data_IF_192684356888
#
_entry.id   IF_192684356888
#
_cell.length_a   1.000
_cell.length_b   1.000
_cell.length_c   1.000
_cell.angle_alpha   90.00
_cell.angle_beta   90.00
_cell.angle_gamma   90.00
#
_symmetry.space_group_name_H-M   'P 1'
#
loop_
_entity.id
_entity.type
_entity.pdbx_description
1 polymer ?
#
# COMPACT_ATOMS: atom_id res chain seq x y z
N UNK A 1 -8.37 -23.15 -9.23
CA UNK A 1 -8.03 -22.67 -7.76
C UNK A 1 -6.76 -22.28 -7.43
N UNK A 2 -6.52 -21.26 -7.45
CA UNK A 2 -5.03 -20.92 -7.33
C UNK A 2 -4.40 -21.18 -6.13
N UNK A 3 -3.67 -22.23 -6.07
CA UNK A 3 -2.68 -22.45 -4.19
C UNK A 3 -2.51 -21.06 -3.39
N UNK A 4 -2.25 -20.10 -4.05
CA UNK A 4 -1.72 -19.36 -3.35
C UNK A 4 -2.34 -18.28 -2.32
N UNK A 5 -3.73 -18.37 -1.74
CA UNK A 5 -4.52 -17.66 -0.96
C UNK A 5 -4.21 -18.67 0.33
N UNK A 6 -4.30 -19.38 -0.02
CA UNK A 6 -4.62 -20.56 1.57
C UNK A 6 -3.26 -20.15 2.26
N UNK A 7 -1.99 -19.75 1.76
CA UNK A 7 -0.78 -19.70 2.85
C UNK A 7 -1.04 -18.60 3.85
N UNK A 8 -1.89 -17.51 2.71
CA UNK A 8 -1.71 -16.72 3.80
C UNK A 8 -2.64 -16.39 4.72
N UNK A 9 -3.45 -17.54 5.35
CA UNK A 9 -4.63 -17.77 5.98
C UNK A 9 -3.41 -18.23 7.37
N UNK A 10 -2.58 -19.05 7.42
CA UNK A 10 -1.44 -19.35 8.30
C UNK A 10 -0.75 -18.84 9.23
N UNK A 11 -0.20 -17.72 8.35
CA UNK A 11 0.48 -16.79 9.46
C UNK A 11 -0.50 -15.40 10.48
N UNK A 12 -2.25 -15.93 10.16
CA UNK A 12 -2.74 -15.45 11.22
C UNK A 12 -2.92 -16.16 12.44
N UNK A 13 -1.98 -17.02 12.99
CA UNK A 13 -2.67 -17.15 14.27
C UNK A 13 -1.67 -16.57 15.17
N UNK A 14 -0.55 -15.92 15.14
CA UNK A 14 0.17 -16.14 16.06
C UNK A 14 0.51 -14.58 16.62
N UNK A 15 0.04 -13.42 16.15
CA UNK A 15 -0.50 -12.34 16.01
C UNK A 15 -1.73 -12.09 15.77
N UNK A 16 -2.64 -11.61 16.50
CA UNK A 16 -4.06 -10.93 16.21
C UNK A 16 -4.36 -9.95 15.54
N UNK A 17 -3.70 -9.57 14.42
CA UNK A 17 -3.98 -9.14 13.59
C UNK A 17 -3.79 -9.28 12.25
N UNK A 18 -4.71 -9.25 11.23
CA UNK A 18 -4.71 -9.44 10.01
C UNK A 18 -3.06 -8.87 9.24
N UNK A 19 -2.31 -9.84 8.28
CA UNK A 19 -1.43 -9.52 7.97
C UNK A 19 -1.98 -7.84 7.04
N UNK A 20 -0.55 -7.38 7.15
CA UNK A 20 -0.74 -6.00 6.29
C UNK A 20 -1.18 -6.27 5.17
N UNK A 21 -2.13 -5.87 4.85
CA UNK A 21 -2.82 -6.07 3.01
C UNK A 21 -1.80 -4.98 2.25
N UNK A 22 -1.86 -5.32 0.84
CA UNK A 22 -1.06 -4.31 0.20
C UNK A 22 -1.41 -2.90 0.04
N UNK A 23 -2.90 -2.48 0.26
CA UNK A 23 -2.75 -1.25 0.92
C UNK A 23 -2.26 -0.96 1.90
N UNK A 24 -1.76 -1.41 2.82
CA UNK A 24 -1.56 -1.37 4.70
C UNK A 24 -0.08 -0.71 4.02
N UNK A 25 0.59 -1.62 3.57
CA UNK A 25 1.92 -1.59 3.05
C UNK A 25 1.99 -0.20 1.92
N UNK A 26 1.21 0.26 1.26
CA UNK A 26 1.55 1.39 0.53
C UNK A 26 1.09 2.78 1.28
N UNK A 27 0.16 2.48 2.08
CA UNK A 27 -0.40 3.67 3.19
C UNK A 27 0.97 3.80 4.16
N UNK A 28 1.37 2.51 4.86
CA UNK A 28 2.73 3.16 5.52
C UNK A 28 3.90 3.26 4.89
N UNK A 29 4.34 3.23 4.26
CA UNK A 29 5.23 3.57 3.26
C UNK A 29 5.58 5.29 2.53
N UNK A 30 3.87 5.48 2.49
CA UNK A 30 3.51 6.79 2.50
C UNK A 30 3.64 7.92 3.50
N UNK A 31 3.17 7.21 4.79
CA UNK A 31 3.25 7.70 6.22
C UNK A 31 4.78 8.12 6.46
N UNK A 32 5.37 6.98 5.97
CA UNK A 32 6.95 7.34 6.60
C UNK A 32 7.61 7.79 5.87
N UNK A 33 7.33 8.15 4.73
CA UNK A 33 8.73 9.02 3.41
C UNK A 33 7.96 9.89 3.36
N UNK A 34 6.32 10.49 3.27
CA UNK A 34 5.63 11.44 3.07
C UNK A 34 5.34 11.58 1.83
N UNK A 35 6.05 11.74 0.20
CA UNK A 35 6.17 11.48 -1.04
C UNK A 35 6.74 10.33 -1.02
N UNK A 36 6.18 9.39 -1.53
CA UNK A 36 6.56 8.23 -2.19
C UNK A 36 6.41 8.29 -4.22
N UNK A 37 7.52 7.35 -4.20
CA UNK A 37 7.52 7.48 -5.83
C UNK A 37 7.05 6.44 -6.64
N UNK A 38 6.19 6.45 -7.42
CA UNK A 38 5.85 4.79 -8.33
C UNK A 38 6.81 3.68 -8.30
N UNK A 39 7.75 4.16 -8.53
CA UNK A 39 9.13 2.96 -8.22
C UNK A 39 9.60 2.69 -6.78
N UNK A 40 9.56 2.97 -6.02
CA UNK A 40 9.39 2.68 -4.42
C UNK A 40 8.12 1.94 -3.94
N UNK A 41 6.80 2.56 -4.67
CA UNK A 41 5.58 1.07 -4.60
C UNK A 41 5.76 0.34 -5.43
N UNK A 42 6.72 0.09 -6.47
CA UNK A 42 6.72 -0.96 -6.93
C UNK A 42 7.68 -2.00 -6.77
N UNK A 43 8.78 -1.45 -5.62
CA UNK A 43 9.92 -2.31 -5.34
C UNK A 43 9.39 -2.97 -4.50
N UNK A 44 8.58 -2.13 -3.55
CA UNK A 44 8.05 -2.97 -2.45
C UNK A 44 6.62 -4.19 -2.52
N UNK A 45 6.62 -4.33 -3.98
CA UNK A 45 5.87 -5.41 -4.64
C UNK A 45 4.26 -4.89 -4.85
N UNK A 46 3.90 -3.45 -4.70
CA UNK A 46 2.98 -2.57 -5.55
C UNK A 46 2.62 -2.43 -6.70
N UNK A 47 1.70 -3.28 -7.22
CA UNK A 47 1.21 -2.18 -9.08
C UNK A 47 0.95 -1.69 -9.63
N UNK A 48 0.98 -0.95 -10.46
CA UNK A 48 0.60 0.66 -11.22
C UNK A 48 -0.53 0.28 -11.01
N UNK A 49 -1.15 -0.85 -11.59
CA UNK A 49 -2.77 -0.49 -11.51
C UNK A 49 -3.48 -0.39 -9.98
N UNK A 50 -2.72 -1.07 -9.15
CA UNK A 50 -3.52 -0.82 -8.08
C UNK A 50 -3.15 0.80 -6.97
N UNK A 51 -2.46 1.55 -7.69
CA UNK A 51 -2.17 2.77 -7.07
C UNK A 51 -3.25 3.68 -7.74
N UNK A 52 -3.82 3.89 -8.88
CA UNK A 52 -5.21 4.45 -9.28
C UNK A 52 -6.20 4.10 -8.47
N UNK A 53 -7.06 3.03 -8.17
CA UNK A 53 -8.02 2.41 -7.41
C UNK A 53 -7.08 3.05 -5.73
N UNK A 54 -5.98 2.73 -5.33
CA UNK A 54 -5.80 3.38 -3.87
C UNK A 54 -5.88 4.64 -3.97
N UNK A 55 -5.98 5.64 -4.94
CA UNK A 55 -5.89 6.83 -5.16
C UNK A 55 -7.54 7.12 -4.92
N UNK A 56 -8.53 6.37 -5.96
CA UNK A 56 -9.55 6.45 -6.14
C UNK A 56 -10.64 6.22 -4.31
N UNK A 57 -10.04 5.17 -3.81
CA UNK A 57 -10.52 4.91 -2.52
C UNK A 57 -9.73 5.34 -1.52
N UNK A 58 -9.64 6.79 -1.77
CA UNK A 58 -8.90 8.08 -0.97
C UNK A 58 -7.76 7.20 -0.13
N UNK A 59 -7.28 6.45 -0.17
CA UNK A 59 -5.82 5.87 1.04
C UNK A 59 -4.37 6.84 0.06
N UNK A 60 -4.01 7.31 -1.28
CA UNK A 60 -3.31 7.83 -1.67
C UNK A 60 -3.53 9.02 -2.21
N UNK A 61 -3.01 10.13 -2.25
CA UNK A 61 -3.37 11.07 -3.24
C UNK A 61 -2.09 11.34 -3.99
N UNK A 62 -2.46 11.34 -5.33
CA UNK A 62 -1.61 11.52 -5.84
C UNK A 62 -1.16 13.41 -5.86
N UNK A 63 0.35 13.53 -5.51
CA UNK A 63 1.19 14.47 -5.60
C UNK A 63 1.16 15.37 -6.80
N UNK A 64 2.22 14.47 -7.52
CA UNK A 64 2.51 15.06 -9.08
C UNK A 64 2.52 13.85 -10.21
N UNK A 65 3.98 14.14 -11.31
CA UNK A 65 3.97 13.10 -11.89
C UNK A 65 4.71 12.06 -11.81
N UNK A 66 3.97 10.78 -11.02
CA UNK A 66 4.28 9.77 -10.65
C UNK A 66 4.87 9.29 -8.46
N UNK A 67 3.98 10.50 -8.08
CA UNK A 67 4.44 10.95 -6.45
C UNK A 67 3.24 10.93 -6.41
N UNK A 68 3.23 10.41 -4.97
CA UNK A 68 2.03 9.67 -4.02
C UNK A 68 2.48 9.42 -2.51
N UNK A 69 1.50 10.45 -2.03
CA UNK A 69 1.60 10.59 -0.74
C UNK A 69 0.25 10.08 0.18
N UNK A 70 0.25 9.55 1.24
CA UNK A 70 -1.10 8.97 2.22
C UNK A 70 -1.63 10.00 1.90
N UNK A 71 -3.04 9.88 1.87
CA UNK A 71 -4.37 10.84 1.94
C UNK A 71 -4.33 11.28 3.64
N UNK A 72 -4.14 10.82 4.52
CA UNK A 72 -3.75 11.19 5.89
C UNK A 72 -2.05 12.20 6.37
N UNK A 73 -1.92 12.07 5.35
CA UNK A 73 -0.16 12.86 5.22
C UNK A 73 -0.37 14.79 4.83
N UNK A 74 -0.88 14.64 6.18
CA UNK A 74 -0.94 16.54 6.00
C UNK A 74 0.80 16.68 6.39
N UNK A 75 0.99 17.45 5.04
CA UNK A 75 2.41 18.37 5.42
C UNK A 75 1.75 20.13 6.20
N UNK A 76 2.49 19.24 7.83
CA UNK A 76 2.30 20.63 8.43
C UNK A 76 3.68 21.77 8.30
#
# INVERSE_FOLDING_TARGET
MRKRDRDRAEALRLSGGRPPSLRDRAVALAQERGEVRTRDLTDIGIPRCYLSRMCEEGLLVKVGHGWYCAAAWTAT
#
